data_IF_187530605656
#
_entry.id   IF_187530605656
#
_cell.length_a   1.000
_cell.length_b   1.000
_cell.length_c   1.000
_cell.angle_alpha   90.00
_cell.angle_beta   90.00
_cell.angle_gamma   90.00
#
_symmetry.space_group_name_H-M   'P 1'
#
loop_
_entity.id
_entity.type
_entity.pdbx_description
1 polymer ?
#
# COMPACT_ATOMS: atom_id res chain seq x y z
N UNK A 1 -5.28 6.89 19.82
CA UNK A 1 -3.66 6.29 19.16
C UNK A 1 -2.88 6.56 18.05
N UNK A 2 -2.00 7.17 18.55
CA UNK A 2 -0.96 7.62 17.63
C UNK A 2 -0.59 6.99 16.43
N UNK A 3 -1.16 6.97 15.30
CA UNK A 3 -0.81 6.62 13.99
C UNK A 3 1.18 7.06 13.51
N UNK A 4 2.11 6.40 14.23
CA UNK A 4 3.28 6.70 14.05
C UNK A 4 3.25 6.29 12.59
N UNK A 5 3.63 7.76 11.54
CA UNK A 5 4.30 7.33 10.53
C UNK A 5 5.48 7.06 10.32
N UNK A 6 5.95 5.90 10.84
CA UNK A 6 6.87 4.63 10.57
C UNK A 6 7.52 4.69 9.54
N UNK A 7 8.00 4.60 9.29
CA UNK A 7 8.82 4.33 7.50
C UNK A 7 8.36 2.88 7.63
N UNK A 8 7.84 2.87 6.47
CA UNK A 8 7.36 0.95 6.05
C UNK A 8 8.44 0.15 5.89
N UNK A 9 8.94 -0.29 6.30
CA UNK A 9 10.08 -1.35 5.88
C UNK A 9 9.46 -2.61 5.77
N UNK A 10 10.22 -2.82 4.74
CA UNK A 10 9.75 -3.83 3.84
C UNK A 10 10.19 -5.60 4.37
N UNK A 11 11.24 -5.05 5.42
CA UNK A 11 11.64 -5.86 6.13
C UNK A 11 10.88 -7.23 6.80
N UNK A 12 10.35 -6.60 7.29
CA UNK A 12 8.88 -6.84 8.11
C UNK A 12 7.90 -6.89 7.45
N UNK A 13 7.74 -7.92 6.15
CA UNK A 13 6.78 -8.14 5.40
C UNK A 13 5.15 -8.46 6.08
N UNK A 14 5.41 -8.97 7.30
CA UNK A 14 4.08 -8.77 7.81
C UNK A 14 3.47 -7.82 8.51
N UNK A 15 4.59 -7.46 8.70
CA UNK A 15 3.94 -5.43 9.25
C UNK A 15 3.69 -4.60 7.96
N UNK A 16 4.29 -4.75 7.01
CA UNK A 16 4.11 -3.78 5.82
C UNK A 16 2.78 -4.40 5.16
N UNK A 17 2.82 -5.69 5.50
CA UNK A 17 0.76 -6.43 4.62
C UNK A 17 -0.13 -5.40 5.61
N UNK A 18 -0.14 -5.41 6.90
CA UNK A 18 -0.53 -5.07 7.76
C UNK A 18 -1.22 -3.54 7.32
N UNK A 19 -0.11 -2.60 7.79
CA UNK A 19 -0.21 -1.23 7.06
C UNK A 19 -0.57 -1.08 5.57
N UNK A 20 -0.32 -1.55 4.58
CA UNK A 20 -1.07 -2.00 3.33
C UNK A 20 -2.54 -2.26 3.79
N UNK A 21 -3.09 -3.29 4.31
CA UNK A 21 -4.37 -3.80 4.64
C UNK A 21 -5.35 -1.99 5.49
N UNK A 22 -4.43 -1.99 5.98
CA UNK A 22 -5.37 -0.29 7.04
C UNK A 22 -5.04 1.00 6.10
N UNK A 23 -3.93 0.85 4.95
CA UNK A 23 -4.55 1.86 4.34
C UNK A 23 -5.41 1.48 2.90
N UNK A 24 -5.61 0.67 2.75
CA UNK A 24 -7.41 -0.48 1.97
C UNK A 24 -8.72 0.45 2.59
N UNK A 25 -8.66 0.30 4.12
CA UNK A 25 -9.62 1.02 4.99
C UNK A 25 -10.04 2.45 4.81
N UNK A 26 -8.91 2.76 4.45
CA UNK A 26 -8.86 4.52 3.94
C UNK A 26 -10.00 4.97 2.67
N UNK A 27 -9.94 3.77 1.95
CA UNK A 27 -10.87 3.50 0.73
C UNK A 27 -12.46 3.35 1.67
N UNK A 28 -12.91 2.20 2.39
CA UNK A 28 -13.96 2.43 2.82
C UNK A 28 -14.58 3.66 3.38
N UNK A 29 -13.61 4.47 4.26
CA UNK A 29 -14.00 5.79 4.92
C UNK A 29 -14.23 6.70 4.00
N UNK A 30 -13.54 6.86 2.82
CA UNK A 30 -13.62 7.84 1.84
C UNK A 30 -15.26 7.80 1.42
N UNK A 31 -15.53 6.15 1.22
CA UNK A 31 -16.80 6.13 0.68
C UNK A 31 -18.24 6.11 1.82
N UNK A 32 -17.70 5.85 2.92
CA UNK A 32 -18.62 6.31 3.86
C UNK A 32 -18.66 7.80 4.23
N UNK A 33 -17.27 8.61 4.32
CA UNK A 33 -17.42 9.88 4.35
C UNK A 33 -17.60 10.58 3.27
N UNK A 34 -17.94 10.00 1.76
CA UNK A 34 -18.57 10.79 1.30
C UNK A 34 -20.25 10.68 1.53
N UNK A 35 -20.78 9.26 1.44
CA UNK A 35 -22.02 9.66 1.63
C UNK A 35 -22.85 9.89 2.70
N UNK A 36 -21.92 10.11 3.88
CA UNK A 36 -22.56 11.03 5.25
C UNK A 36 -22.14 12.46 5.28
N UNK A 37 -21.05 12.89 4.24
CA UNK A 37 -20.87 14.31 4.07
C UNK A 37 -21.32 15.28 2.91
N UNK A 38 -22.04 14.57 2.01
CA UNK A 38 -22.88 15.03 0.89
C UNK A 38 -24.45 14.81 1.70
N UNK A 39 -24.96 16.07 2.28
CA UNK A 39 -26.22 16.14 2.94
C UNK A 39 -26.93 16.02 2.17
N UNK A 40 -28.29 15.21 2.16
CA UNK A 40 -29.14 15.37 2.15
C UNK A 40 -29.92 16.66 1.58
N UNK A 41 -30.55 16.38 0.39
CA UNK A 41 -31.14 18.18 0.59
C UNK A 41 -31.81 18.86 1.48
N UNK A 42 -31.96 18.75 2.41
CA UNK A 42 -32.43 19.15 3.58
C UNK A 42 -31.42 19.81 4.67
N UNK A 43 -30.28 19.85 4.39
CA UNK A 43 -28.98 20.10 5.12
C UNK A 43 -28.46 20.93 4.32
N UNK A 44 -27.88 21.64 2.99
CA UNK A 44 -27.84 22.00 2.30
C UNK A 44 -27.10 23.53 2.61
N UNK A 45 -27.53 24.35 3.86
CA UNK A 45 -27.25 25.79 4.25
C UNK A 45 -26.04 25.92 5.39
N UNK A 46 -25.64 24.34 5.99
CA UNK A 46 -24.56 24.48 7.04
C UNK A 46 -23.04 23.83 6.62
N UNK A 47 -23.08 23.50 5.58
CA UNK A 47 -21.45 22.74 4.95
C UNK A 47 -21.59 23.04 3.44
N UNK A 48 -20.28 24.02 3.24
CA UNK A 48 -19.64 24.11 1.75
C UNK A 48 -18.95 22.67 1.38
N UNK A 49 -20.06 21.79 0.54
CA UNK A 49 -19.88 20.53 -0.52
C UNK A 49 -18.90 20.53 -0.71
N UNK A 50 -18.39 21.92 -1.81
CA UNK A 50 -17.08 21.85 -2.60
C UNK A 50 -15.61 22.21 -1.73
N UNK A 51 -15.48 22.55 -0.43
CA UNK A 51 -14.64 22.89 0.03
C UNK A 51 -14.05 21.40 0.80
N UNK A 52 -15.13 20.78 1.48
CA UNK A 52 -15.46 18.70 2.03
C UNK A 52 -15.07 18.24 0.81
N UNK A 53 -15.23 17.86 -0.42
CA UNK A 53 -15.12 17.25 -1.76
C UNK A 53 -13.93 17.63 -2.14
N UNK A 54 -13.33 18.66 -2.00
CA UNK A 54 -11.49 18.94 -1.94
C UNK A 54 -10.56 18.56 -0.97
N UNK A 55 -11.34 19.33 0.36
CA UNK A 55 -10.18 18.55 0.85
C UNK A 55 -9.91 16.50 1.12
N UNK A 56 -11.32 16.27 1.17
CA UNK A 56 -11.49 14.80 0.94
C UNK A 56 -10.79 14.26 -0.05
N UNK A 57 -10.67 14.75 -1.31
CA UNK A 57 -10.42 14.53 -2.33
C UNK A 57 -8.10 14.50 -2.54
N UNK A 58 -8.49 15.33 -1.89
CA UNK A 58 -6.46 15.51 -1.45
C UNK A 58 -5.85 14.71 -0.54
N UNK A 59 -6.80 14.26 0.67
CA UNK A 59 -6.32 13.29 1.45
C UNK A 59 -6.30 12.04 1.13
N UNK A 60 -7.44 11.50 -0.18
CA UNK A 60 -7.16 10.32 -0.73
C UNK A 60 -6.09 10.40 -1.29
N UNK A 61 -5.76 11.42 -2.25
CA UNK A 61 -5.14 11.58 -3.42
C UNK A 61 -3.44 11.08 -2.53
N UNK A 62 -3.19 12.09 -1.26
CA UNK A 62 -2.27 11.62 -0.66
C UNK A 62 -2.00 10.75 -0.05
N UNK A 63 -2.68 9.85 0.50
CA UNK A 63 -2.63 8.43 0.89
C UNK A 63 -2.63 7.29 -0.33
N UNK A 64 -2.93 7.59 -1.20
CA UNK A 64 -2.62 6.71 -2.86
C UNK A 64 -1.40 6.98 -3.14
N UNK A 65 -0.78 8.13 -3.09
CA UNK A 65 0.35 8.42 -3.42
C UNK A 65 1.45 7.57 -2.48
N UNK A 66 1.41 8.14 -1.23
CA UNK A 66 2.35 7.36 -0.17
C UNK A 66 2.08 5.92 -0.55
N UNK A 67 1.35 5.29 -0.61
CA UNK A 67 0.88 3.86 -0.77
C UNK A 67 1.66 3.08 -1.90
N UNK A 68 1.42 4.19 -2.99
CA UNK A 68 2.36 3.56 -4.05
C UNK A 68 3.71 3.82 -4.47
N UNK A 69 3.85 5.01 -3.22
CA UNK A 69 5.57 4.93 -3.50
C UNK A 69 6.26 4.19 -2.24
N UNK A 70 5.25 3.51 -1.23
CA UNK A 70 5.76 2.54 -0.04
C UNK A 70 6.03 1.29 -0.91
N UNK A 71 4.68 0.53 -1.55
CA UNK A 71 5.06 -0.29 -2.57
C UNK A 71 5.96 -0.75 -3.49
N UNK A 72 6.38 0.28 -4.19
CA UNK A 72 7.62 0.64 -5.35
C UNK A 72 8.75 0.49 -4.81
N UNK A 73 9.24 1.29 -3.83
CA UNK A 73 9.96 1.32 -2.23
C UNK A 73 10.22 -0.65 -2.32
N UNK A 74 9.56 -0.97 -1.35
CA UNK A 74 9.39 -2.33 -0.88
C UNK A 74 9.94 -3.32 -2.22
N UNK A 75 9.01 -3.26 -3.71
CA UNK A 75 9.69 -3.73 -4.92
C UNK A 75 10.71 -3.86 -5.15
N UNK A 76 11.67 -2.70 -5.54
CA UNK A 76 12.65 -2.53 -5.62
C UNK A 76 13.74 -2.92 -5.13
N UNK A 77 13.67 -2.89 -3.03
CA UNK A 77 14.24 -3.29 -2.81
C UNK A 77 14.62 -4.92 -2.50
N UNK A 78 13.33 -5.34 -2.86
CA UNK A 78 13.10 -7.00 -2.66
C UNK A 78 13.67 -7.31 -3.77
N UNK A 79 13.85 -6.26 -5.71
CA UNK A 79 14.30 -6.86 -6.63
C UNK A 79 16.04 -7.15 -6.45
N UNK A 80 16.00 -5.95 -5.71
CA UNK A 80 17.75 -5.84 -5.74
C UNK A 80 18.32 -7.25 -4.89
N UNK A 81 17.41 -7.39 -3.53
CA UNK A 81 18.23 -8.26 -2.28
C UNK A 81 18.02 -9.99 -3.41
N UNK A 82 17.14 -9.89 -3.93
CA UNK A 82 16.67 -10.99 -5.26
C UNK A 82 17.34 -11.81 -6.09
N UNK A 83 18.15 -10.24 -7.03
CA UNK A 83 19.22 -9.65 -7.87
C UNK A 83 20.89 -10.33 -7.35
N UNK A 84 20.87 -10.34 -6.18
CA UNK A 84 22.03 -10.31 -5.73
C UNK A 84 22.02 -11.88 -5.09
N UNK A 85 20.94 -12.58 -4.22
CA UNK A 85 20.70 -13.55 -3.70
C UNK A 85 21.12 -14.90 -5.56
N UNK A 86 20.83 -14.19 -6.47
CA UNK A 86 20.80 -15.55 -7.79
C UNK A 86 22.36 -15.11 -8.05
N UNK A 87 22.87 -13.86 -8.00
CA UNK A 87 24.92 -13.86 -8.36
C UNK A 87 25.53 -15.13 -7.14
N UNK A 88 25.12 -14.83 -6.02
CA UNK A 88 25.39 -15.71 -5.19
C UNK A 88 25.32 -17.18 -5.52
N UNK A 89 23.91 -17.60 -5.94
CA UNK A 89 23.72 -19.14 -5.99
C UNK A 89 24.36 -19.31 -7.97
N UNK A 90 24.83 -18.44 -8.73
CA UNK A 90 25.69 -18.85 -9.92
C UNK A 90 27.19 -19.10 -9.52
N UNK A 91 27.51 -18.57 -7.92
CA UNK A 91 28.84 -19.09 -7.04
C UNK A 91 28.95 -20.41 -6.56
N UNK A 92 27.35 -20.50 -5.95
CA UNK A 92 26.94 -21.83 -5.07
C UNK A 92 25.84 -22.31 -5.34
N UNK A 93 25.81 -23.34 -6.53
CA UNK A 93 24.21 -23.72 -6.94
C UNK A 93 23.67 -24.57 -5.99
N UNK A 94 24.07 -24.94 -4.66
CA UNK A 94 23.54 -26.22 -3.86
C UNK A 94 23.85 -25.85 -2.59
N UNK A 95 23.87 -24.43 -2.62
CA UNK A 95 23.97 -23.96 -0.90
C UNK A 95 22.23 -23.67 -0.95
N UNK A 96 21.29 -25.12 0.12
CA UNK A 96 20.85 -24.65 0.48
C UNK A 96 19.80 -23.43 1.28
N UNK A 97 20.50 -22.70 1.89
CA UNK A 97 20.41 -22.14 2.73
C UNK A 97 20.03 -20.93 1.65
N UNK A 98 20.77 -20.70 0.84
CA UNK A 98 21.01 -19.62 -0.46
C UNK A 98 19.64 -19.86 -0.84
N UNK A 99 19.22 -21.00 -1.45
CA UNK A 99 17.51 -21.32 -2.35
C UNK A 99 16.53 -21.42 -1.40
N UNK A 100 16.75 -21.18 -0.37
CA UNK A 100 15.74 -20.96 0.94
C UNK A 100 15.33 -19.41 1.21
N UNK A 101 16.50 -18.91 0.83
CA UNK A 101 16.38 -17.24 1.01
C UNK A 101 15.51 -16.66 0.09
N UNK A 102 15.86 -16.97 -0.96
CA UNK A 102 15.78 -16.33 -2.74
C UNK A 102 14.09 -17.01 -2.76
N UNK A 103 13.68 -17.97 -2.64
CA UNK A 103 12.46 -18.32 -2.39
C UNK A 103 11.66 -17.33 -1.18
N UNK A 104 12.09 -17.28 0.10
CA UNK A 104 11.02 -16.51 0.75
C UNK A 104 11.09 -14.92 0.46
N UNK A 105 12.52 -14.17 -0.51
CA UNK A 105 12.24 -12.77 -1.16
C UNK A 105 11.29 -12.67 -2.30
N UNK A 106 10.82 -14.08 -2.80
CA UNK A 106 10.42 -14.09 -4.33
C UNK A 106 8.99 -14.12 -3.44
N UNK A 107 8.90 -14.87 -2.90
CA UNK A 107 7.12 -14.79 -2.27
C UNK A 107 6.62 -13.06 -1.57
N UNK A 108 7.71 -12.64 -1.35
CA UNK A 108 7.01 -11.38 -0.83
C UNK A 108 6.37 -10.28 -2.28
N UNK A 109 6.81 -10.79 -3.61
CA UNK A 109 6.49 -9.80 -4.86
C UNK A 109 5.43 -10.24 -4.92
N UNK A 110 4.59 -11.45 -5.01
CA UNK A 110 3.33 -12.25 -5.55
C UNK A 110 2.16 -11.15 -4.75
N UNK A 111 2.37 -11.15 -3.75
CA UNK A 111 1.09 -9.98 -2.71
C UNK A 111 1.11 -9.03 -2.67
N UNK A 112 2.29 -8.04 -3.43
CA UNK A 112 2.28 -6.66 -3.46
C UNK A 112 1.76 -6.46 -4.85
N UNK A 113 2.09 -7.35 -5.75
CA UNK A 113 1.07 -6.99 -7.49
C UNK A 113 -0.15 -7.00 -7.30
N UNK A 114 -0.56 -8.07 -6.75
CA UNK A 114 -2.15 -8.27 -6.42
C UNK A 114 -2.91 -7.10 -5.40
N UNK A 115 -1.70 -6.14 -4.53
CA UNK A 115 -2.45 -4.80 -4.21
C UNK A 115 -2.73 -3.60 -5.63
N UNK A 116 -2.06 -3.62 -6.34
CA UNK A 116 -2.18 -2.81 -7.63
C UNK A 116 -3.32 -2.94 -8.28
N UNK A 117 -3.86 -3.85 -8.51
CA UNK A 117 -5.19 -4.61 -9.14
C UNK A 117 -6.41 -4.06 -9.13
N UNK A 118 -6.75 -3.77 -7.58
CA UNK A 118 -7.77 -3.93 -6.87
C UNK A 118 -8.99 -2.30 -7.13
N UNK A 119 -7.52 -1.05 -7.64
CA UNK A 119 -8.63 0.13 -7.41
C UNK A 119 -9.17 1.00 -8.55
N UNK A 120 -9.07 0.80 -9.72
CA UNK A 120 -9.52 1.65 -10.41
C UNK A 120 -10.53 0.92 -11.43
N UNK A 121 -11.48 -0.17 -10.84
CA UNK A 121 -12.43 0.20 -11.93
C UNK A 121 -13.76 -0.22 -11.12
N UNK A 122 -14.34 0.40 -10.23
CA UNK A 122 -15.93 1.14 -10.46
C UNK A 122 -15.83 2.26 -10.20
N UNK A 123 -16.05 2.81 -10.98
CA UNK A 123 -17.50 4.34 -10.91
C UNK A 123 -18.14 3.57 -12.17
#
# INVERSE_FOLDING_TARGET
>A
MAAHAGTLNCEDFSMFQEVLKVMRTIDDRIVHALNTTVPTVSFSGKVDATQTCKQLYESMMEAHLSRDKSIKACIAQTSDVVGQLREERTKDSDNLALIKQLRKEQTKVIPVSDTRGRQILRC
#
